data_IF_346356362416
#
_entry.id   IF_346356362416
#
_cell.length_a   1.000
_cell.length_b   1.000
_cell.length_c   1.000
_cell.angle_alpha   90.00
_cell.angle_beta   90.00
_cell.angle_gamma   90.00
#
_symmetry.space_group_name_H-M   'P 1'
#
loop_
_entity.id
_entity.type
_entity.pdbx_description
1 polymer ?
#
# COMPACT_ATOMS: atom_id res chain seq x y z
N UNK A 1 6.20 19.81 46.79
CA UNK A 1 6.83 20.30 45.26
C UNK A 1 7.78 18.42 45.15
N UNK A 2 8.32 18.74 45.82
CA UNK A 2 9.33 17.76 45.76
C UNK A 2 8.88 16.29 45.64
N UNK A 3 7.82 15.67 46.17
CA UNK A 3 7.19 14.79 45.77
C UNK A 3 6.51 14.17 44.42
N UNK A 4 5.54 15.17 43.78
CA UNK A 4 5.48 15.47 42.83
C UNK A 4 6.17 15.81 41.37
N UNK A 5 7.75 15.97 41.71
CA UNK A 5 8.56 15.94 40.69
C UNK A 5 9.10 14.19 40.71
N UNK A 6 9.35 13.73 41.74
CA UNK A 6 9.81 12.27 42.17
C UNK A 6 9.08 11.37 41.27
N UNK A 7 7.40 11.43 41.58
CA UNK A 7 6.44 10.50 40.19
C UNK A 7 6.49 10.86 39.39
N UNK A 8 6.50 12.28 38.74
CA UNK A 8 6.55 12.51 37.55
C UNK A 8 7.95 12.13 37.10
N UNK A 9 9.08 11.90 37.39
CA UNK A 9 10.28 10.78 37.06
C UNK A 9 9.69 9.65 36.86
N UNK A 10 9.16 8.91 37.60
CA UNK A 10 8.90 7.59 38.06
C UNK A 10 8.17 7.46 37.22
N UNK A 11 7.09 8.31 36.67
CA UNK A 11 6.12 7.70 35.47
C UNK A 11 6.80 7.73 33.62
N UNK A 12 7.70 8.82 33.57
CA UNK A 12 8.62 9.19 32.50
C UNK A 12 9.26 7.67 32.19
N UNK A 13 10.30 7.21 33.57
CA UNK A 13 10.78 6.27 33.34
C UNK A 13 10.04 5.23 32.95
N UNK A 14 9.07 5.02 33.82
CA UNK A 14 8.05 3.81 32.82
C UNK A 14 7.55 3.78 31.62
N UNK A 15 7.14 5.02 30.80
CA UNK A 15 6.44 5.15 29.81
C UNK A 15 8.11 4.94 29.07
N UNK A 16 9.22 5.53 29.19
CA UNK A 16 10.42 4.64 28.53
C UNK A 16 10.63 3.40 28.39
N UNK A 17 10.44 2.87 29.73
CA UNK A 17 10.39 1.31 29.27
C UNK A 17 9.72 0.38 28.38
N UNK A 18 8.74 0.76 28.67
CA UNK A 18 7.57 0.20 28.35
C UNK A 18 7.70 0.10 26.21
N UNK A 19 8.26 1.81 26.07
CA UNK A 19 8.39 2.10 24.73
C UNK A 19 9.45 1.37 23.89
N UNK A 20 10.67 1.42 24.47
CA UNK A 20 11.42 0.10 24.72
C UNK A 20 11.52 -0.83 23.88
N UNK A 21 10.22 -1.50 24.86
CA UNK A 21 9.92 -3.21 25.00
C UNK A 21 8.68 -3.08 23.95
N UNK A 22 7.54 -2.44 23.68
CA UNK A 22 7.56 -1.65 22.35
C UNK A 22 7.82 -2.22 20.94
N UNK A 23 8.64 -0.50 20.81
CA UNK A 23 9.51 -0.50 19.66
C UNK A 23 10.58 -2.17 19.26
N UNK A 24 11.39 -2.65 20.29
CA UNK A 24 11.96 -3.65 19.71
C UNK A 24 11.27 -4.50 19.21
N UNK A 25 9.68 -4.76 20.13
CA UNK A 25 9.33 -6.13 19.80
C UNK A 25 8.83 -6.18 18.18
N UNK A 26 7.82 -4.40 17.82
CA UNK A 26 7.80 -4.21 16.96
C UNK A 26 8.34 -4.26 15.91
N UNK A 27 9.47 -3.89 16.30
CA UNK A 27 10.86 -3.58 15.06
C UNK A 27 11.05 -5.13 14.49
N UNK A 28 11.28 -6.31 15.57
CA UNK A 28 11.72 -7.48 15.00
C UNK A 28 10.71 -8.02 14.17
N UNK A 29 9.20 -7.72 14.33
CA UNK A 29 8.52 -8.29 13.65
C UNK A 29 8.23 -7.64 12.27
N UNK A 30 8.91 -6.71 12.38
CA UNK A 30 8.57 -5.69 11.09
C UNK A 30 9.73 -6.18 9.95
N UNK A 31 10.68 -6.09 10.64
CA UNK A 31 11.80 -6.69 10.14
C UNK A 31 11.57 -7.95 9.57
N UNK A 32 11.35 -9.10 10.31
CA UNK A 32 11.25 -10.57 9.86
C UNK A 32 10.06 -10.43 8.85
N UNK A 33 8.84 -9.82 8.76
CA UNK A 33 8.13 -9.53 7.51
C UNK A 33 8.65 -8.75 6.20
N UNK A 34 9.72 -7.83 6.78
CA UNK A 34 10.21 -7.27 5.19
C UNK A 34 11.04 -8.01 4.86
N UNK A 35 11.72 -8.78 5.25
CA UNK A 35 12.83 -9.90 4.41
C UNK A 35 12.19 -10.94 3.75
N UNK A 36 10.66 -10.97 4.34
CA UNK A 36 9.78 -12.29 3.36
C UNK A 36 8.91 -11.61 2.45
N UNK A 37 8.55 -10.18 2.43
CA UNK A 37 8.05 -9.30 2.02
C UNK A 37 8.32 -8.70 0.26
N UNK A 38 9.74 -8.43 0.92
CA UNK A 38 10.69 -7.98 -0.03
C UNK A 38 11.08 -9.09 -1.54
N UNK A 39 11.06 -10.10 -0.64
CA UNK A 39 11.65 -11.13 -2.22
C UNK A 39 10.14 -11.80 -2.72
N UNK A 40 9.17 -11.66 -1.91
CA UNK A 40 7.65 -12.00 -2.30
C UNK A 40 7.22 -10.75 -3.87
N UNK A 41 7.83 -9.54 -3.51
CA UNK A 41 6.80 -8.40 -4.19
C UNK A 41 8.25 -8.62 -5.69
N UNK A 42 9.59 -8.28 -5.26
CA UNK A 42 10.34 -8.22 -6.22
C UNK A 42 10.89 -9.38 -6.83
N UNK A 43 10.15 -10.86 -6.88
CA UNK A 43 10.51 -11.94 -7.31
C UNK A 43 11.80 -12.64 -6.88
N UNK A 44 12.50 -12.33 -6.15
CA UNK A 44 13.56 -12.82 -5.32
C UNK A 44 14.41 -11.24 -5.19
N UNK A 45 15.73 -11.15 -4.56
CA UNK A 45 16.61 -10.34 -3.79
C UNK A 45 16.52 -10.14 -2.28
N UNK A 46 16.95 -9.52 -1.36
CA UNK A 46 16.81 -9.64 -0.52
C UNK A 46 16.46 -8.16 0.13
N UNK A 47 16.12 -7.87 1.29
CA UNK A 47 16.37 -6.49 2.02
C UNK A 47 16.33 -6.73 3.47
N UNK A 48 16.35 -5.74 4.43
CA UNK A 48 16.94 -5.55 5.76
C UNK A 48 16.50 -4.37 6.65
N UNK A 49 16.06 -4.05 7.93
CA UNK A 49 15.70 -2.99 8.58
C UNK A 49 17.13 -3.23 9.52
N UNK A 50 17.70 -1.97 9.71
CA UNK A 50 19.36 -1.79 10.36
C UNK A 50 18.69 -0.97 11.31
N UNK A 51 18.86 -0.89 13.03
CA UNK A 51 19.10 0.30 13.86
C UNK A 51 20.00 1.26 13.31
N UNK A 52 20.37 2.13 13.63
CA UNK A 52 21.74 3.47 13.61
C UNK A 52 22.19 2.93 14.59
N UNK A 53 23.33 3.16 14.84
CA UNK A 53 24.46 2.52 16.18
C UNK A 53 23.96 4.06 17.03
N UNK A 54 23.02 3.86 18.17
CA UNK A 54 22.71 4.70 19.48
C UNK A 54 22.66 4.23 20.42
N UNK A 55 22.91 4.41 21.63
CA UNK A 55 23.19 3.99 22.81
C UNK A 55 22.21 3.49 23.65
N UNK A 56 20.73 4.07 22.62
CA UNK A 56 19.09 4.17 22.94
C UNK A 56 18.85 3.85 21.94
N UNK A 57 17.66 2.71 21.82
CA UNK A 57 16.68 1.93 21.16
C UNK A 57 15.57 3.19 20.78
N UNK A 58 15.56 4.07 21.27
CA UNK A 58 14.46 5.36 21.27
C UNK A 58 14.68 6.50 20.44
N UNK A 59 16.32 6.88 20.18
CA UNK A 59 17.61 7.79 19.90
C UNK A 59 17.64 7.13 18.12
N UNK A 60 17.37 5.78 18.20
CA UNK A 60 18.26 5.48 16.86
C UNK A 60 17.01 5.62 15.89
N UNK A 61 17.83 5.46 14.98
CA UNK A 61 17.45 6.09 13.44
C UNK A 61 17.19 4.74 12.71
N UNK A 62 16.14 4.59 11.97
CA UNK A 62 16.10 3.03 10.87
C UNK A 62 16.07 3.24 9.44
N UNK A 63 17.39 2.06 9.23
CA UNK A 63 18.18 2.70 7.80
C UNK A 63 17.14 1.25 7.32
N UNK A 64 16.93 1.62 5.93
CA UNK A 64 16.14 0.32 5.55
C UNK A 64 17.29 -0.05 3.83
N UNK A 65 18.02 -1.28 4.02
CA UNK A 65 18.54 -1.61 3.51
C UNK A 65 18.23 -2.39 2.26
N UNK A 66 18.63 -2.53 0.70
CA UNK A 66 17.76 -3.82 0.14
C UNK A 66 18.76 -3.83 -1.09
N UNK A 67 18.54 -5.17 -1.85
CA UNK A 67 19.26 -5.89 -2.83
C UNK A 67 18.59 -6.54 -3.86
N UNK A 68 18.16 -5.52 -4.42
CA UNK A 68 16.72 -5.85 -6.13
C UNK A 68 17.95 -7.24 -6.60
N UNK A 69 17.00 -8.10 -7.60
CA UNK A 69 17.50 -8.96 -7.85
C UNK A 69 18.95 -8.61 -9.23
N UNK A 70 19.13 -9.11 -8.75
CA UNK A 70 20.85 -9.21 -9.79
C UNK A 70 21.76 -7.91 -9.68
N UNK A 71 21.34 -7.11 -8.39
CA UNK A 71 21.96 -5.75 -7.79
C UNK A 71 22.66 -6.29 -5.96
N UNK A 72 23.50 -5.36 -6.10
CA UNK A 72 24.41 -5.50 -4.47
C UNK A 72 23.36 -4.77 -3.77
N UNK A 73 23.63 -5.04 -2.27
CA UNK A 73 23.29 -4.32 -1.19
C UNK A 73 23.43 -2.74 -0.91
N UNK A 74 22.34 -2.03 -1.04
CA UNK A 74 22.33 -0.62 -1.33
C UNK A 74 21.54 -0.14 0.04
N UNK A 75 21.77 1.01 0.63
CA UNK A 75 20.95 2.14 0.98
C UNK A 75 19.65 2.63 -0.04
N UNK A 76 18.39 2.09 0.71
CA UNK A 76 17.00 2.78 -0.25
C UNK A 76 17.14 4.08 -1.03
N UNK A 77 18.19 5.29 -0.10
CA UNK A 77 18.24 6.43 -1.38
C UNK A 77 19.19 6.32 -2.46
N UNK A 78 20.13 5.19 -2.99
CA UNK A 78 21.04 4.66 -3.58
C UNK A 78 19.47 3.77 -4.76
N UNK A 79 19.05 3.03 -4.54
CA UNK A 79 17.88 2.46 -5.85
C UNK A 79 17.36 3.69 -6.74
N UNK A 80 16.68 2.53 -7.55
CA UNK A 80 15.86 3.79 -9.02
C UNK A 80 14.75 4.11 -7.99
N UNK A 81 13.96 5.36 -8.67
CA UNK A 81 12.75 5.12 -8.01
C UNK A 81 11.49 4.22 -8.32
N UNK A 82 11.47 3.62 -9.12
CA UNK A 82 10.37 2.50 -9.20
C UNK A 82 10.76 1.59 -8.55
N UNK A 83 12.31 1.08 -8.12
CA UNK A 83 13.08 0.11 -7.10
C UNK A 83 12.64 0.76 -5.58
N UNK A 84 12.86 2.11 -5.19
CA UNK A 84 12.95 2.89 -4.26
C UNK A 84 11.00 2.69 -3.77
N UNK A 85 10.07 3.06 -4.94
CA UNK A 85 9.02 2.71 -4.50
C UNK A 85 8.19 1.54 -4.23
N UNK A 86 8.68 0.50 -4.36
CA UNK A 86 8.80 -0.69 -4.58
C UNK A 86 8.87 -1.39 -2.88
N UNK A 87 10.58 -1.03 -2.56
CA UNK A 87 10.88 -1.24 -1.65
C UNK A 87 10.35 -0.86 -0.60
N UNK A 88 9.51 0.01 -0.45
CA UNK A 88 8.93 1.10 0.47
C UNK A 88 7.44 0.54 0.29
N UNK A 89 6.98 0.10 -0.75
CA UNK A 89 5.46 -0.62 -1.09
C UNK A 89 5.73 -2.25 -0.09
N UNK A 90 6.61 -2.55 -0.04
CA UNK A 90 7.52 -3.94 0.72
C UNK A 90 7.36 -3.70 2.31
N UNK A 91 7.81 -2.76 2.55
CA UNK A 91 7.68 -2.38 4.19
C UNK A 91 6.15 -1.54 4.47
N UNK A 92 5.83 -1.52 3.83
CA UNK A 92 4.66 -0.73 4.26
C UNK A 92 3.78 -2.16 4.25
N UNK A 93 3.27 -3.33 3.39
CA UNK A 93 2.88 -4.10 3.87
C UNK A 93 3.47 -5.39 4.40
N UNK A 94 4.52 -5.18 5.20
CA UNK A 94 5.21 -5.64 6.45
C UNK A 94 4.65 -5.21 7.40
N UNK A 95 4.56 -4.21 7.93
CA UNK A 95 4.09 -3.53 8.89
C UNK A 95 2.72 -3.64 8.90
N UNK A 96 2.11 -3.54 7.63
CA UNK A 96 0.28 -4.19 7.72
C UNK A 96 0.21 -5.29 8.57
N UNK A 97 0.99 -6.18 8.09
CA UNK A 97 0.62 -7.46 8.69
C UNK A 97 0.61 -7.48 10.23
N UNK A 98 1.88 -7.12 11.15
CA UNK A 98 1.72 -6.95 12.18
C UNK A 98 0.67 -5.80 12.90
N UNK A 99 0.12 -4.75 12.25
CA UNK A 99 -1.37 -4.70 12.79
C UNK A 99 -1.99 -3.94 11.58
N UNK A 100 -2.83 -5.27 11.16
CA UNK A 100 -3.87 -5.42 10.00
C UNK A 100 -5.09 -4.42 10.39
N UNK A 101 -5.15 -3.58 9.56
CA UNK A 101 -6.40 -2.83 9.78
C UNK A 101 -7.84 -3.11 8.78
N UNK A 102 -9.46 -3.52 9.46
CA UNK A 102 -10.15 -3.82 8.61
C UNK A 102 -10.43 -2.68 7.32
N UNK A 103 -9.96 -1.70 7.06
CA UNK A 103 -9.90 -1.14 5.71
C UNK A 103 -8.53 -0.64 5.51
N UNK A 104 -8.05 -0.19 4.46
CA UNK A 104 -6.98 0.56 3.88
C UNK A 104 -7.18 0.94 2.57
N UNK A 105 -6.79 2.55 2.47
CA UNK A 105 -6.44 3.68 1.80
C UNK A 105 -5.23 3.50 1.04
N UNK A 106 -4.97 3.56 -0.35
CA UNK A 106 -4.08 3.51 -0.70
C UNK A 106 -4.26 4.53 -2.20
N UNK A 107 -3.10 5.58 -1.59
CA UNK A 107 -3.49 6.92 -2.84
C UNK A 107 -2.04 6.81 -3.28
N UNK A 108 -2.12 6.53 -4.93
CA UNK A 108 -1.39 6.38 -5.87
C UNK A 108 -0.32 5.56 -5.79
N UNK A 109 0.06 4.83 -4.78
CA UNK A 109 1.39 3.96 -4.52
C UNK A 109 1.87 3.47 -5.69
N UNK A 110 1.08 3.04 -6.82
CA UNK A 110 1.72 2.34 -7.70
C UNK A 110 2.07 3.55 -8.91
N UNK A 111 2.08 5.19 -9.11
CA UNK A 111 2.21 5.83 -10.07
C UNK A 111 3.62 5.69 -10.23
N UNK A 112 4.90 5.29 -9.58
CA UNK A 112 6.23 5.70 -9.73
C UNK A 112 6.72 4.28 -10.17
N UNK A 113 5.88 2.87 -10.66
CA UNK A 113 6.10 1.51 -10.90
C UNK A 113 5.92 1.53 -12.11
N UNK A 114 6.60 1.00 -12.64
CA UNK A 114 6.30 -0.22 -13.83
C UNK A 114 5.59 -1.26 -13.45
N UNK A 115 5.06 -1.73 -15.62
CA UNK A 115 3.81 -2.48 -15.71
C UNK A 115 4.76 -3.54 -14.90
N UNK A 116 5.67 -3.99 -14.76
CA UNK A 116 5.84 -5.72 -14.48
C UNK A 116 5.77 -5.73 -13.00
N UNK A 117 6.08 -4.40 -12.56
CA UNK A 117 6.16 -3.94 -10.68
C UNK A 117 4.82 -4.24 -10.12
N UNK A 118 3.84 -3.37 -11.13
CA UNK A 118 2.45 -3.18 -10.75
C UNK A 118 1.54 -4.40 -10.76
N UNK A 119 1.61 -5.38 -11.65
CA UNK A 119 1.25 -6.57 -11.89
C UNK A 119 1.82 -7.60 -10.21
N UNK A 120 2.91 -7.20 -9.88
CA UNK A 120 3.15 -8.22 -8.50
C UNK A 120 2.71 -7.70 -7.08
N UNK A 121 2.56 -6.13 -7.56
CA UNK A 121 1.99 -5.33 -6.55
C UNK A 121 0.28 -5.78 -6.32
N UNK A 122 -0.13 -5.41 -7.36
CA UNK A 122 -1.67 -6.14 -7.30
C UNK A 122 -1.70 -7.71 -6.70
N UNK A 123 -1.05 -8.37 -7.41
CA UNK A 123 -0.98 -10.00 -7.02
C UNK A 123 -1.11 -9.81 -5.45
N UNK A 124 -0.24 -9.09 -4.73
CA UNK A 124 0.07 -9.21 -3.29
C UNK A 124 -1.01 -8.71 -2.41
N UNK A 125 -1.58 -7.16 -3.17
CA UNK A 125 -3.06 -6.98 -2.74
C UNK A 125 -4.04 -7.77 -2.39
N UNK A 126 -4.43 -8.68 -3.51
CA UNK A 126 -5.42 -9.53 -3.57
C UNK A 126 -5.34 -10.98 -2.07
N UNK A 127 -3.81 -10.97 -1.80
CA UNK A 127 -3.31 -11.72 -1.11
C UNK A 127 -4.54 -11.50 0.49
N UNK A 128 -4.13 -9.88 0.66
CA UNK A 128 -5.03 -9.50 2.14
C UNK A 128 -6.39 -8.82 1.55
N UNK A 129 -6.81 -9.27 0.63
CA UNK A 129 -8.23 -9.05 0.55
C UNK A 129 -9.16 -9.99 1.16
N UNK A 130 -8.67 -11.05 1.34
CA UNK A 130 -9.52 -12.10 2.77
C UNK A 130 -9.73 -11.47 3.68
N UNK A 131 -8.71 -10.71 4.47
CA UNK A 131 -8.56 -10.38 5.71
C UNK A 131 -9.16 -9.05 5.52
N UNK A 132 -9.34 -7.77 4.72
CA UNK A 132 -9.25 -6.87 4.54
C UNK A 132 -9.20 -6.20 3.22
N UNK A 133 -10.69 -4.67 3.67
CA UNK A 133 -10.83 -3.87 2.78
C UNK A 133 -10.32 -2.70 2.21
N UNK A 134 -10.00 -2.83 0.71
CA UNK A 134 -9.15 -1.83 -0.10
C UNK A 134 -9.86 -0.96 -0.71
N UNK A 135 -9.60 0.52 -0.54
CA UNK A 135 -9.48 1.45 -1.08
C UNK A 135 -8.77 2.02 -2.24
N UNK A 136 -8.66 2.02 -3.29
CA UNK A 136 -6.78 2.13 -3.83
C UNK A 136 -7.16 3.40 -5.23
N UNK A 137 -6.62 4.64 -4.92
CA UNK A 137 -6.89 5.39 -6.05
C UNK A 137 -6.09 5.77 -7.05
N UNK A 138 -5.87 5.32 -8.27
CA UNK A 138 -5.42 5.01 -9.04
C UNK A 138 -5.39 5.38 -10.45
N UNK A 139 -4.55 6.01 -11.29
CA UNK A 139 -4.72 5.97 -12.66
C UNK A 139 -3.83 5.00 -13.71
N UNK A 140 -3.92 3.94 -12.75
CA UNK A 140 -3.06 2.92 -13.87
C UNK A 140 -3.99 1.73 -13.84
N UNK A 141 -3.95 1.77 -15.19
CA UNK A 141 -5.05 0.62 -16.19
C UNK A 141 -4.89 -0.95 -15.72
N UNK A 142 -3.88 -1.31 -14.99
CA UNK A 142 -3.60 -2.59 -14.72
C UNK A 142 -4.29 -3.10 -13.16
N UNK A 143 -4.19 -1.67 -12.61
CA UNK A 143 -4.61 -1.52 -11.20
C UNK A 143 -6.21 -1.62 -11.06
N UNK A 144 -6.61 -0.90 -11.61
CA UNK A 144 -7.67 -0.89 -12.48
C UNK A 144 -8.41 -2.12 -12.85
N UNK A 145 -7.84 -3.26 -13.65
CA UNK A 145 -8.55 -3.95 -14.77
C UNK A 145 -8.16 -5.25 -13.41
N UNK A 146 -7.85 -5.31 -12.34
CA UNK A 146 -7.90 -5.93 -10.88
C UNK A 146 -9.01 -5.23 -10.19
N UNK A 147 -9.68 -4.62 -10.25
CA UNK A 147 -10.63 -4.10 -9.20
C UNK A 147 -12.09 -4.67 -9.69
N UNK A 148 -13.21 -5.25 -8.80
CA UNK A 148 -13.97 -5.20 -8.85
C UNK A 148 -15.25 -4.54 -8.78
N UNK A 149 -15.17 -2.97 -8.34
CA UNK A 149 -15.87 -1.73 -8.59
C UNK A 149 -14.75 -0.74 -9.24
N UNK A 150 -14.91 -0.15 -9.41
CA UNK A 150 -14.75 1.24 -10.55
C UNK A 150 -15.50 2.33 -9.81
N UNK A 151 -15.27 3.41 -9.39
CA UNK A 151 -15.82 4.86 -9.12
C UNK A 151 -14.59 5.77 -9.82
N UNK A 152 -15.11 6.28 -10.88
CA UNK A 152 -14.53 7.14 -12.12
C UNK A 152 -14.99 8.86 -11.40
N UNK A 153 -14.06 9.30 -10.79
CA UNK A 153 -14.48 10.74 -11.21
C UNK A 153 -14.02 11.77 -11.65
N UNK A 154 -15.01 12.66 -12.01
CA UNK A 154 -14.22 13.33 -13.77
C UNK A 154 -15.41 14.88 -13.69
N UNK A 155 -14.72 15.79 -13.76
CA UNK A 155 -15.19 16.90 -13.92
C UNK A 155 -15.70 17.28 -15.16
N UNK A 156 -17.40 17.44 -15.06
CA UNK A 156 -17.95 17.98 -16.47
C UNK A 156 -18.23 19.25 -16.51
N UNK A 157 -18.43 19.82 -15.67
CA UNK A 157 -18.19 21.46 -14.95
C UNK A 157 -17.06 21.59 -14.61
N UNK A 158 -16.37 22.79 -15.38
CA UNK A 158 -14.73 23.35 -14.21
C UNK A 158 -14.87 23.21 -12.55
N UNK A 159 -14.21 22.71 -11.93
CA UNK A 159 -14.47 22.50 -10.35
C UNK A 159 -15.46 21.52 -9.96
N UNK A 160 -16.09 21.32 -10.74
CA UNK A 160 -17.51 20.40 -9.94
C UNK A 160 -17.02 18.74 -10.32
N UNK A 161 -16.93 17.86 -9.08
CA UNK A 161 -16.51 16.41 -9.56
C UNK A 161 -18.19 15.69 -9.50
N UNK A 162 -17.94 15.11 -10.65
CA UNK A 162 -19.01 13.96 -10.18
C UNK A 162 -18.80 12.60 -10.61
N UNK A 163 -19.37 11.84 -9.64
CA UNK A 163 -19.00 9.98 -9.58
C UNK A 163 -19.62 9.48 -10.45
N UNK A 164 -19.16 8.77 -11.15
CA UNK A 164 -19.85 7.29 -12.28
C UNK A 164 -19.21 6.11 -11.70
N UNK A 165 -19.94 5.10 -11.67
CA UNK A 165 -19.41 3.61 -11.08
C UNK A 165 -19.97 2.65 -12.46
N UNK A 166 -18.88 1.75 -12.30
CA UNK A 166 -19.27 0.52 -13.15
C UNK A 166 -18.11 -0.84 -11.98
N UNK A 167 -19.11 -1.71 -12.13
CA UNK A 167 -19.21 -3.24 -11.91
C UNK A 167 -18.48 -3.87 -12.47
N UNK A 168 -17.29 -4.54 -12.30
CA UNK A 168 -16.59 -5.78 -13.33
C UNK A 168 -17.57 -6.98 -12.66
N UNK A 169 -17.91 -7.57 -13.28
CA UNK A 169 -18.99 -9.23 -13.47
C UNK A 169 -17.75 -10.15 -13.94
N UNK A 170 -17.47 -11.25 -12.84
CA UNK A 170 -16.79 -12.29 -13.24
C UNK A 170 -17.09 -12.87 -14.65
N UNK A 171 -18.11 -13.20 -15.30
CA UNK A 171 -18.40 -13.76 -16.32
C UNK A 171 -18.34 -13.31 -17.35
N UNK A 172 -17.59 -12.29 -18.20
CA UNK A 172 -17.79 -11.51 -19.43
C UNK A 172 -16.00 -12.15 -19.91
N UNK A 173 -15.39 -12.79 -19.27
CA UNK A 173 -14.55 -13.84 -20.24
C UNK A 173 -14.62 -14.76 -21.10
N UNK A 174 -15.73 -14.54 -21.87
CA UNK A 174 -15.74 -16.09 -23.03
C UNK A 174 -17.44 -15.50 -23.74
N UNK A 175 -17.82 -14.66 -24.25
CA UNK A 175 -19.14 -14.82 -25.12
C UNK A 175 -19.06 -13.87 -25.95
N UNK A 176 -18.34 -14.10 -27.31
CA UNK A 176 -18.28 -13.28 -28.39
C UNK A 176 -20.18 -12.86 -29.04
N UNK A 177 -20.29 -12.13 -29.46
CA UNK A 177 -21.83 -11.90 -30.48
C UNK A 177 -23.01 -10.92 -29.79
N UNK A 178 -23.34 -9.79 -30.51
CA UNK A 178 -24.39 -9.38 -30.78
C UNK A 178 -26.22 -9.12 -30.33
N UNK A 179 -26.17 -8.16 -29.60
CA UNK A 179 -27.40 -7.53 -30.16
C UNK A 179 -28.82 -7.97 -29.26
N UNK A 180 -28.82 -6.95 -27.93
CA UNK A 180 -30.27 -7.29 -27.40
C UNK A 180 -30.33 -6.02 -26.54
N UNK A 181 -30.75 -4.78 -26.92
CA UNK A 181 -31.25 -3.42 -26.04
C UNK A 181 -32.37 -3.79 -25.77
N UNK A 182 -32.70 -4.36 -24.29
CA UNK A 182 -34.15 -4.06 -23.97
C UNK A 182 -34.05 -3.27 -22.83
N UNK A 183 -34.73 -1.93 -22.17
CA UNK A 183 -34.76 -1.38 -21.27
C UNK A 183 -35.37 -1.93 -20.30
N UNK A 184 -34.71 -1.76 -18.71
CA UNK A 184 -35.42 -1.32 -17.59
C UNK A 184 -34.94 -1.04 -16.47
N UNK A 185 -34.68 1.05 -16.66
CA UNK A 185 -34.58 1.35 -15.46
C UNK A 185 -33.13 1.12 -14.62
N UNK A 186 -31.71 1.69 -15.00
CA UNK A 186 -30.69 2.70 -13.73
C UNK A 186 -30.11 2.99 -15.47
N UNK A 187 -30.23 4.18 -15.06
CA UNK A 187 -29.48 5.26 -15.44
C UNK A 187 -28.04 4.98 -15.88
N UNK A 188 -27.24 4.53 -17.05
CA UNK A 188 -25.55 4.36 -17.42
C UNK A 188 -25.98 5.45 -18.35
N UNK A 189 -25.24 6.79 -17.80
CA UNK A 189 -25.02 7.94 -18.87
C UNK A 189 -23.62 7.41 -19.14
N UNK A 190 -23.25 7.21 -20.31
CA UNK A 190 -22.12 6.97 -21.40
C UNK A 190 -20.89 8.10 -20.88
N UNK A 191 -19.64 7.81 -20.09
CA UNK A 191 -19.32 8.79 -20.00
C UNK A 191 -18.29 9.40 -21.87
N UNK A 192 -17.88 11.44 -21.56
CA UNK A 192 -17.43 11.64 -22.40
C UNK A 192 -15.84 11.41 -22.10
N UNK A 193 -14.87 11.10 -23.33
CA UNK A 193 -13.41 11.25 -23.04
C UNK A 193 -12.96 12.66 -22.67
N UNK A 194 -12.09 12.01 -21.82
CA UNK A 194 -11.49 13.05 -21.09
C UNK A 194 -10.96 13.05 -19.57
N UNK A 195 -9.73 12.67 -19.27
CA UNK A 195 -9.13 12.24 -17.99
C UNK A 195 -9.60 11.77 -17.27
N UNK A 196 -10.38 10.39 -16.77
CA UNK A 196 -10.46 9.89 -15.52
C UNK A 196 -9.43 9.36 -14.54
N UNK A 197 -10.11 10.12 -13.72
CA UNK A 197 -9.40 9.47 -12.48
C UNK A 197 -9.98 8.61 -11.36
N UNK A 198 -9.30 7.46 -11.34
CA UNK A 198 -9.98 6.12 -11.06
C UNK A 198 -9.71 5.88 -9.56
N UNK A 199 -11.61 5.81 -8.70
CA UNK A 199 -11.15 5.61 -7.38
C UNK A 199 -11.39 4.01 -7.18
N UNK A 200 -11.05 2.81 -6.79
CA UNK A 200 -11.35 1.61 -6.44
C UNK A 200 -11.82 1.14 -4.99
N UNK A 201 -12.78 0.99 -5.04
CA UNK A 201 -13.21 0.36 -3.70
C UNK A 201 -14.10 -0.89 -3.81
N UNK A 202 -13.56 -1.81 -3.33
CA UNK A 202 -14.09 -2.97 -2.71
C UNK A 202 -14.05 -3.04 -1.30
#
# INVERSE_FOLDING_TARGET
>A
MVNAKTELEGVIARIDKQSREMFTETFEKVRGNFQKMFPDLFGGGRADLVLTEEEDVLEAGVEIVASPPGKKLHRIGLLSGGEQTMTAVALLFSLYQVKPSPFCVLDELDAPLDDANIDRYVQKLKEFLAHSQFIVITHSKRTISAADVIYGVTMQERGVSRMVSVKFSADQAGASNANRINQSDSKVETAPKGDEEIFLAK
#
